data_IF_536528129365
#
_entry.id   IF_536528129365
#
_cell.length_a   1.000
_cell.length_b   1.000
_cell.length_c   1.000
_cell.angle_alpha   90.00
_cell.angle_beta   90.00
_cell.angle_gamma   90.00
#
_symmetry.space_group_name_H-M   'P 1'
#
loop_
_entity.id
_entity.type
_entity.pdbx_description
1 polymer ?
#
# COMPACT_ATOMS: atom_id res chain seq x y z
N UNK A 1 -12.73 26.03 -8.35
CA UNK A 1 -11.34 25.74 -7.59
C UNK A 1 -11.38 25.58 -6.21
N UNK A 2 -11.02 24.44 -5.76
CA UNK A 2 -11.11 24.31 -4.05
C UNK A 2 -12.50 23.33 -4.41
N UNK A 3 -12.49 21.96 -3.92
CA UNK A 3 -13.10 21.32 -3.19
C UNK A 3 -12.57 19.67 -3.27
N UNK A 4 -11.30 19.46 -2.20
CA UNK A 4 -10.93 18.53 -2.29
C UNK A 4 -10.95 18.48 -0.74
N UNK A 5 -11.96 17.91 -0.14
CA UNK A 5 -11.70 17.58 1.24
C UNK A 5 -12.35 15.91 0.69
N UNK A 6 -11.50 15.43 0.70
CA UNK A 6 -11.58 13.72 0.92
C UNK A 6 -12.19 13.48 2.58
N UNK A 7 -13.39 13.45 2.52
CA UNK A 7 -14.01 13.55 3.86
C UNK A 7 -13.98 12.26 4.02
N UNK A 8 -13.07 11.50 5.23
CA UNK A 8 -13.14 10.66 6.16
C UNK A 8 -13.97 9.74 6.54
N UNK A 9 -14.80 9.76 5.76
CA UNK A 9 -16.51 8.79 6.47
C UNK A 9 -16.81 7.73 5.39
N UNK A 10 -17.61 6.93 6.80
CA UNK A 10 -17.07 5.50 6.40
C UNK A 10 -17.83 5.66 4.73
N UNK A 11 -19.09 6.64 4.21
CA UNK A 11 -18.90 6.20 2.97
C UNK A 11 -18.06 6.52 1.79
N UNK A 12 -16.72 7.06 2.23
CA UNK A 12 -15.24 7.10 1.38
C UNK A 12 -14.86 5.83 1.28
N UNK A 13 -15.04 4.86 2.44
CA UNK A 13 -14.17 4.19 2.40
C UNK A 13 -15.20 3.21 1.88
N UNK A 14 -16.09 3.26 1.73
CA UNK A 14 -17.20 2.52 1.06
C UNK A 14 -16.72 2.45 -0.21
N UNK A 15 -17.35 3.81 -1.02
CA UNK A 15 -16.80 3.62 -2.48
C UNK A 15 -15.23 2.92 -2.70
N UNK A 16 -14.43 3.37 -2.23
CA UNK A 16 -12.99 2.63 -2.37
C UNK A 16 -12.80 1.44 -2.19
N UNK A 17 -13.65 0.71 -1.06
CA UNK A 17 -13.67 -0.36 -1.58
C UNK A 17 -14.71 -1.25 -2.66
N UNK A 18 -15.51 -0.40 -2.90
CA UNK A 18 -16.36 -1.09 -4.18
C UNK A 18 -15.69 -0.90 -5.47
N UNK A 19 -14.80 0.08 -5.80
CA UNK A 19 -14.45 0.20 -6.79
C UNK A 19 -13.15 -0.44 -6.31
N UNK A 20 -12.45 -1.09 -5.69
CA UNK A 20 -11.48 -1.95 -5.39
C UNK A 20 -12.24 -3.42 -6.01
N UNK A 21 -13.33 -4.00 -5.46
CA UNK A 21 -13.97 -4.65 -5.64
C UNK A 21 -14.31 -5.06 -7.10
N UNK A 22 -14.65 -4.03 -7.52
CA UNK A 22 -14.94 -4.29 -8.97
C UNK A 22 -13.98 -3.99 -9.91
N UNK A 23 -12.86 -3.44 -10.01
CA UNK A 23 -11.68 -3.99 -10.59
C UNK A 23 -11.10 -5.37 -11.03
N UNK A 24 -11.29 -6.09 -9.53
CA UNK A 24 -11.09 -7.67 -9.91
C UNK A 24 -9.97 -7.80 -9.52
N UNK A 25 -9.08 -6.84 -8.87
CA UNK A 25 -7.86 -7.05 -8.53
C UNK A 25 -7.24 -7.85 -7.46
N UNK A 26 -8.37 -8.35 -6.32
CA UNK A 26 -8.09 -8.70 -5.34
C UNK A 26 -8.28 -10.64 -5.79
N UNK A 27 -8.65 -10.90 -6.78
CA UNK A 27 -8.93 -12.47 -6.90
C UNK A 27 -8.15 -12.52 -8.14
N UNK A 28 -7.37 -11.54 -8.37
CA UNK A 28 -6.44 -12.43 -9.58
C UNK A 28 -5.25 -13.08 -9.41
N UNK A 29 -4.88 -13.01 -7.91
CA UNK A 29 -3.67 -13.82 -7.68
C UNK A 29 -2.28 -13.26 -8.16
N UNK A 30 -0.80 -13.56 -7.96
CA UNK A 30 -0.01 -12.84 -8.61
C UNK A 30 0.02 -12.61 -9.94
N UNK A 31 0.23 -11.63 -10.39
CA UNK A 31 0.09 -11.17 -11.51
C UNK A 31 1.38 -10.60 -12.23
N UNK A 32 2.05 -11.05 -13.35
CA UNK A 32 3.34 -10.56 -13.53
C UNK A 32 3.64 -9.43 -14.22
N UNK A 33 2.47 -8.28 -14.62
CA UNK A 33 2.62 -6.82 -14.61
C UNK A 33 2.70 -6.25 -13.25
N UNK A 34 2.47 -6.72 -12.57
CA UNK A 34 2.54 -6.05 -11.18
C UNK A 34 4.27 -6.16 -10.61
N UNK A 35 4.59 -7.67 -11.41
CA UNK A 35 6.24 -7.86 -11.29
C UNK A 35 6.85 -6.94 -11.79
N UNK A 36 6.81 -6.76 -13.22
CA UNK A 36 7.40 -6.22 -13.86
C UNK A 36 7.30 -4.52 -13.47
N UNK A 37 6.30 -3.89 -12.90
CA UNK A 37 6.28 -2.85 -12.67
C UNK A 37 7.32 -2.76 -11.18
N UNK A 38 7.36 -3.64 -10.36
CA UNK A 38 8.29 -3.46 -9.03
C UNK A 38 9.24 -3.64 -9.55
N UNK A 39 9.92 -4.53 -10.46
CA UNK A 39 10.95 -4.57 -10.79
C UNK A 39 11.83 -3.52 -11.74
N UNK A 40 10.74 -2.53 -12.32
CA UNK A 40 11.58 -1.13 -12.86
C UNK A 40 11.49 -0.05 -12.11
N UNK A 41 10.41 -0.24 -10.66
CA UNK A 41 11.31 0.91 -9.70
C UNK A 41 12.32 0.36 -9.03
N UNK A 42 12.44 -0.70 -8.53
CA UNK A 42 13.95 -0.93 -8.28
C UNK A 42 15.13 -0.91 -8.83
N UNK A 43 14.69 -1.13 -10.36
CA UNK A 43 15.87 -0.68 -11.34
C UNK A 43 16.21 0.65 -11.42
N UNK A 44 15.38 1.41 -11.51
CA UNK A 44 15.27 2.90 -11.60
C UNK A 44 15.87 4.01 -10.41
N UNK A 45 15.08 3.46 -9.45
CA UNK A 45 15.70 4.28 -8.01
C UNK A 45 16.92 3.54 -7.21
N UNK A 46 17.13 2.36 -7.63
CA UNK A 46 18.68 1.40 -7.12
C UNK A 46 17.92 1.40 -5.83
N UNK A 47 16.62 0.73 -5.71
CA UNK A 47 16.23 0.41 -4.14
C UNK A 47 16.02 -0.92 -3.53
N UNK A 48 16.78 -1.24 -2.83
CA UNK A 48 16.55 -2.75 -2.04
C UNK A 48 15.13 -3.82 -2.07
N UNK A 49 14.23 -2.74 -2.26
CA UNK A 49 12.61 -3.56 -2.21
C UNK A 49 11.97 -2.43 -3.06
N UNK A 50 10.78 -3.20 -3.79
CA UNK A 50 9.72 -2.09 -4.02
C UNK A 50 8.48 -3.00 -4.55
N UNK A 51 7.52 -2.41 -3.90
CA UNK A 51 6.02 -3.12 -3.61
C UNK A 51 4.43 -2.28 -4.41
N UNK A 52 3.83 -3.34 -4.54
CA UNK A 52 1.89 -2.74 -5.05
C UNK A 52 1.62 -3.47 -3.89
N UNK A 53 0.82 -2.30 -3.54
CA UNK A 53 -0.30 -2.94 -2.39
C UNK A 53 -1.82 -2.62 -2.71
N UNK A 54 -3.01 -3.45 -2.56
CA UNK A 54 -4.03 -3.33 -2.31
C UNK A 54 -4.99 -3.57 -1.19
N UNK A 55 -5.06 -2.18 -0.16
CA UNK A 55 -5.50 -2.61 0.91
C UNK A 55 -6.99 -2.89 0.64
N UNK A 56 -7.44 -3.91 1.21
CA UNK A 56 -8.86 -4.42 0.82
C UNK A 56 -9.50 -4.20 2.83
N UNK A 57 -10.77 -4.42 2.43
CA UNK A 57 -11.54 -3.88 3.85
C UNK A 57 -11.08 -5.03 4.90
N UNK A 58 -10.44 -6.29 4.75
CA UNK A 58 -10.20 -7.64 5.65
C UNK A 58 -8.55 -7.44 5.76
N UNK A 59 -7.88 -7.45 7.08
CA UNK A 59 -6.77 -7.82 6.99
C UNK A 59 -6.53 -9.47 6.85
N UNK A 60 -5.10 -10.00 6.22
CA UNK A 60 -4.40 -9.21 6.03
C UNK A 60 -4.55 -8.48 4.03
N UNK A 61 -4.04 -7.28 4.54
CA UNK A 61 -3.91 -6.61 2.85
C UNK A 61 -3.46 -7.29 1.73
N UNK A 62 -3.43 -7.52 0.36
CA UNK A 62 -2.77 -7.77 -0.59
C UNK A 62 -1.59 -7.55 -1.01
N UNK A 63 -0.55 -7.52 -0.74
CA UNK A 63 0.45 -7.23 -1.43
C UNK A 63 1.15 -7.61 -2.59
N UNK A 64 1.66 -7.11 -3.48
CA UNK A 64 2.54 -7.69 -4.87
C UNK A 64 3.76 -6.90 -4.41
N UNK A 65 4.84 -7.70 -4.34
CA UNK A 65 6.17 -7.38 -3.58
C UNK A 65 7.61 -7.67 -4.56
N UNK A 66 8.13 -7.00 -5.37
CA UNK A 66 9.63 -7.60 -5.86
C UNK A 66 10.64 -7.79 -5.35
N UNK A 67 11.25 -8.57 -4.67
CA UNK A 67 12.54 -9.22 -3.75
C UNK A 67 12.13 -8.98 -2.61
N UNK A 68 11.07 -8.95 -1.97
CA UNK A 68 10.54 -9.49 -0.32
C UNK A 68 9.77 -10.78 -0.99
N UNK A 69 10.33 -11.95 -0.20
CA UNK A 69 9.63 -13.12 -0.16
C UNK A 69 8.16 -13.16 0.83
N UNK A 70 7.67 -11.60 0.79
CA UNK A 70 6.16 -12.02 2.06
C UNK A 70 4.90 -11.86 1.11
N UNK A 71 3.92 -12.31 1.42
CA UNK A 71 2.56 -12.56 0.53
C UNK A 71 1.35 -11.79 1.07
N UNK A 72 1.66 -11.27 2.84
CA UNK A 72 0.62 -10.54 3.42
C UNK A 72 1.34 -9.95 4.55
N UNK A 73 0.92 -8.66 4.67
CA UNK A 73 1.50 -7.78 5.92
C UNK A 73 0.13 -7.68 6.64
N UNK A 74 -0.34 -7.54 8.14
CA UNK A 74 -1.64 -7.00 8.85
C UNK A 74 -1.64 -5.58 8.47
N UNK A 75 -2.99 -5.13 7.54
CA UNK A 75 -3.31 -3.58 7.84
C UNK A 75 -2.88 -2.76 8.81
N UNK A 76 -2.97 -3.04 10.09
CA UNK A 76 -2.33 -2.42 11.24
C UNK A 76 -0.97 -2.06 11.12
N UNK A 77 -0.11 -2.90 10.45
CA UNK A 77 1.17 -2.66 10.48
C UNK A 77 1.54 -1.96 9.21
N UNK A 78 0.64 -1.84 8.49
CA UNK A 78 0.83 -1.41 6.50
C UNK A 78 0.93 0.15 6.81
N UNK A 79 2.46 0.27 6.06
CA UNK A 79 2.52 1.59 5.27
C UNK A 79 1.63 2.50 4.52
N UNK A 80 1.02 1.05 3.59
CA UNK A 80 0.30 1.63 2.68
C UNK A 80 -1.54 2.48 3.24
N UNK A 81 -1.74 1.64 4.52
CA UNK A 81 -2.89 1.49 5.12
C UNK A 81 -3.00 3.41 5.41
N UNK A 82 -1.67 3.89 5.75
CA UNK A 82 -1.33 5.23 6.22
C UNK A 82 -1.94 6.37 4.57
N UNK A 83 -1.09 5.43 3.93
CA UNK A 83 -0.88 6.69 2.48
C UNK A 83 -2.23 6.89 1.93
N UNK A 84 -3.44 5.70 2.05
CA UNK A 84 -4.31 6.09 1.13
C UNK A 84 -5.86 6.84 2.01
N UNK A 85 -5.15 7.30 2.98
CA UNK A 85 -5.96 8.06 3.62
C UNK A 85 -5.41 10.20 3.47
N UNK A 86 -4.79 10.18 2.65
CA UNK A 86 -4.14 11.20 2.13
C UNK A 86 -3.96 10.87 0.30
N UNK A 87 -3.51 12.50 -0.38
CA UNK A 87 -3.10 12.41 -1.56
C UNK A 87 -1.73 12.69 -1.64
N UNK A 88 -0.66 12.53 -1.17
CA UNK A 88 0.03 13.21 -1.21
C UNK A 88 1.15 12.17 -0.84
N UNK A 89 2.51 11.83 -1.44
CA UNK A 89 3.18 11.05 -1.18
C UNK A 89 3.51 10.82 0.08
N UNK A 90 3.34 9.86 1.00
CA UNK A 90 4.07 9.70 2.28
C UNK A 90 5.88 9.52 2.19
N UNK A 91 6.46 10.19 2.50
CA UNK A 91 7.67 10.08 2.65
C UNK A 91 8.55 9.99 4.32
N UNK A 92 8.95 9.14 3.86
CA UNK A 92 9.45 8.22 5.74
C UNK A 92 10.97 8.17 5.73
N UNK A 93 12.06 8.83 5.85
CA UNK A 93 13.21 9.11 5.63
C UNK A 93 13.91 7.86 6.93
N UNK A 94 13.09 7.60 7.79
CA UNK A 94 13.80 6.73 8.95
C UNK A 94 12.31 6.44 9.42
N UNK A 95 11.99 5.00 9.49
CA UNK A 95 10.92 4.25 10.24
C UNK A 95 11.05 4.00 11.75
N UNK A 96 12.25 4.29 12.12
CA UNK A 96 12.65 4.38 13.57
C UNK A 96 12.80 5.38 14.42
N UNK A 97 12.60 6.48 13.67
CA UNK A 97 12.33 7.87 14.30
C UNK A 97 11.32 8.55 13.84
N UNK A 98 10.30 7.83 13.02
CA UNK A 98 8.89 8.21 13.21
C UNK A 98 7.82 8.04 13.55
N UNK A 99 7.52 9.00 14.53
CA UNK A 99 5.90 8.52 15.47
C UNK A 99 5.44 7.57 15.17
N UNK A 100 4.97 8.04 13.63
CA UNK A 100 3.67 6.63 13.07
C UNK A 100 4.01 5.13 12.88
N UNK A 101 5.59 5.17 12.94
CA UNK A 101 6.23 3.57 12.61
C UNK A 101 7.20 3.37 13.95
N UNK A 102 7.71 3.88 14.63
CA UNK A 102 8.96 3.92 15.03
C UNK A 102 8.43 2.34 16.46
N UNK A 103 7.12 2.07 16.76
CA UNK A 103 7.17 0.69 17.05
C UNK A 103 6.69 -0.20 16.45
N UNK A 104 6.55 0.22 14.80
CA UNK A 104 6.27 -1.06 13.95
C UNK A 104 7.83 -2.01 13.88
N UNK A 105 7.65 -3.22 14.19
CA UNK A 105 8.71 -4.06 13.70
C UNK A 105 9.70 -3.59 12.29
N UNK A 106 10.84 -3.26 12.33
CA UNK A 106 11.37 -3.05 10.47
C UNK A 106 11.45 -4.30 10.25
N UNK A 107 10.41 -4.47 8.58
CA UNK A 107 10.47 -5.84 8.51
C UNK A 107 12.22 -6.55 8.19
N UNK A 108 12.25 -7.65 8.18
CA UNK A 108 13.61 -8.25 8.01
C UNK A 108 13.20 -8.75 6.68
#
# INVERSE_FOLDING_TARGET
MRDNEISRTSSDEQRRLQSLRSSGLLNSGKEERFDRLTRLARSLYNLPVASISLVGEESPAYQVLAGLDVDTVPRDISFCAHTILQTDPLIVNDMQQDERFHDKPAGH
#
